data_IF_848420960069
#
_entry.id   IF_848420960069
#
_cell.length_a   1.000
_cell.length_b   1.000
_cell.length_c   1.000
_cell.angle_alpha   90.00
_cell.angle_beta   90.00
_cell.angle_gamma   90.00
#
_symmetry.space_group_name_H-M   'P 1'
#
loop_
_entity.id
_entity.type
_entity.pdbx_description
1 polymer ?
#
# COMPACT_ATOMS: atom_id res chain seq x y z
N UNK A 1 -37.71 -10.38 7.85
CA UNK A 1 -36.65 -10.86 7.17
C UNK A 1 -36.55 -10.27 5.94
N UNK A 2 -35.55 -9.61 4.84
CA UNK A 2 -35.46 -9.49 3.57
C UNK A 2 -36.07 -10.64 2.41
N UNK A 3 -36.81 -10.21 1.91
CA UNK A 3 -36.70 -11.55 0.72
C UNK A 3 -37.09 -11.27 -0.75
N UNK A 4 -36.03 -11.92 -1.14
CA UNK A 4 -35.21 -11.61 -2.55
C UNK A 4 -36.57 -11.30 -3.31
N UNK A 5 -36.21 -9.89 -4.71
CA UNK A 5 -37.10 -9.28 -5.54
C UNK A 5 -36.99 -10.92 -6.73
N UNK A 6 -36.03 -10.92 -6.95
CA UNK A 6 -35.77 -12.45 -8.28
C UNK A 6 -35.52 -13.52 -7.47
N UNK A 7 -35.61 -14.45 -7.94
CA UNK A 7 -34.61 -16.02 -7.94
C UNK A 7 -34.27 -16.38 -9.06
N UNK A 8 -33.17 -16.87 -9.15
CA UNK A 8 -32.80 -17.19 -10.54
C UNK A 8 -32.14 -18.83 -9.97
N UNK A 9 -32.31 -20.04 -11.07
CA UNK A 9 -32.03 -21.12 -10.24
C UNK A 9 -30.83 -21.56 -11.29
N UNK A 10 -30.01 -22.30 -10.20
CA UNK A 10 -28.10 -22.71 -10.42
C UNK A 10 -27.72 -21.94 -9.32
N UNK A 11 -27.77 -20.34 -8.88
CA UNK A 11 -27.26 -19.46 -7.95
C UNK A 11 -27.60 -19.31 -6.62
N UNK A 12 -26.78 -19.31 -5.87
CA UNK A 12 -27.27 -19.04 -4.68
C UNK A 12 -28.57 -17.86 -4.56
N UNK A 13 -28.61 -18.13 -3.33
CA UNK A 13 -29.52 -16.88 -2.86
C UNK A 13 -28.93 -15.98 -2.00
N UNK A 14 -29.02 -14.37 -2.84
CA UNK A 14 -28.20 -13.03 -2.04
C UNK A 14 -26.95 -12.84 -2.70
N UNK A 15 -26.80 -13.82 -4.13
CA UNK A 15 -24.88 -13.59 -4.63
C UNK A 15 -25.34 -13.50 -6.06
N UNK A 16 -26.56 -13.18 -6.78
CA UNK A 16 -26.46 -12.92 -8.16
C UNK A 16 -26.06 -11.57 -8.07
N UNK A 17 -27.06 -10.27 -7.15
CA UNK A 17 -26.55 -8.90 -7.32
C UNK A 17 -25.06 -8.91 -7.09
N UNK A 18 -24.44 -9.94 -6.57
CA UNK A 18 -22.66 -9.75 -6.35
C UNK A 18 -22.09 -10.13 -7.75
N UNK A 19 -22.53 -10.97 -8.42
CA UNK A 19 -22.04 -11.45 -9.84
C UNK A 19 -22.26 -10.74 -10.72
N UNK A 20 -23.47 -9.78 -10.83
CA UNK A 20 -23.49 -8.75 -12.07
C UNK A 20 -22.51 -7.50 -11.49
N UNK A 21 -22.56 -7.04 -10.70
CA UNK A 21 -21.25 -6.26 -10.01
C UNK A 21 -20.00 -6.52 -10.36
N UNK A 22 -19.85 -8.23 -10.28
CA UNK A 22 -18.28 -8.20 -10.48
C UNK A 22 -18.23 -8.37 -12.04
N UNK A 23 -19.31 -8.73 -13.04
CA UNK A 23 -19.21 -8.47 -14.21
C UNK A 23 -18.94 -7.30 -14.58
N UNK A 24 -19.93 -6.13 -13.94
CA UNK A 24 -20.05 -4.39 -14.27
C UNK A 24 -18.13 -4.88 -14.07
N UNK A 25 -17.54 -4.77 -12.73
CA UNK A 25 -16.27 -4.44 -12.04
C UNK A 25 -15.41 -4.71 -13.38
N UNK A 26 -15.31 -5.68 -13.64
CA UNK A 26 -14.57 -6.24 -14.52
C UNK A 26 -14.71 -5.57 -16.44
N UNK A 27 -15.76 -5.19 -16.67
CA UNK A 27 -16.21 -4.45 -17.67
C UNK A 27 -15.47 -3.43 -17.65
N UNK A 28 -15.79 -2.63 -16.56
CA UNK A 28 -15.09 -1.53 -16.47
C UNK A 28 -13.98 -0.74 -16.43
N UNK A 29 -13.23 -2.31 -16.16
CA UNK A 29 -11.60 -2.42 -15.76
C UNK A 29 -10.92 -2.20 -17.06
N UNK A 30 -11.88 -3.11 -17.58
CA UNK A 30 -11.28 -3.62 -18.81
C UNK A 30 -11.33 -2.05 -20.16
N UNK A 31 -12.68 -1.71 -20.09
CA UNK A 31 -12.85 -0.60 -20.38
C UNK A 31 -12.01 1.26 -20.01
N UNK A 32 -11.97 1.07 -19.15
CA UNK A 32 -11.28 2.36 -18.79
C UNK A 32 -9.35 2.26 -18.97
N UNK A 33 -9.05 0.73 -18.86
CA UNK A 33 -7.64 0.03 -19.27
C UNK A 33 -7.18 0.46 -20.41
N UNK A 34 -8.21 0.14 -21.72
CA UNK A 34 -8.38 0.02 -23.07
C UNK A 34 -8.59 1.39 -23.45
N UNK A 35 -9.24 2.51 -23.01
CA UNK A 35 -9.75 3.43 -23.29
C UNK A 35 -7.95 4.82 -23.03
N UNK A 36 -8.07 5.79 -24.34
CA UNK A 36 -7.22 6.89 -24.03
C UNK A 36 -6.90 8.18 -22.86
N UNK A 37 -8.20 7.82 -22.41
CA UNK A 37 -8.99 8.37 -20.81
C UNK A 37 -8.07 8.35 -20.04
N UNK A 38 -7.27 9.84 -19.62
CA UNK A 38 -6.24 10.55 -18.84
C UNK A 38 -7.58 10.25 -17.38
N UNK A 39 -6.86 9.10 -16.41
CA UNK A 39 -7.36 9.32 -14.98
C UNK A 39 -7.03 10.28 -14.34
N UNK A 40 -7.35 11.23 -14.07
CA UNK A 40 -7.12 11.75 -13.12
C UNK A 40 -6.82 11.07 -11.40
N UNK A 41 -5.38 11.28 -11.35
CA UNK A 41 -5.31 10.87 -9.97
C UNK A 41 -5.00 12.02 -9.15
N UNK A 42 -5.38 12.13 -7.81
CA UNK A 42 -4.92 13.28 -7.03
C UNK A 42 -3.46 13.30 -6.59
N UNK A 43 -2.82 14.44 -6.70
CA UNK A 43 -1.36 14.48 -6.08
C UNK A 43 -1.43 13.78 -4.62
N UNK A 44 -1.01 13.19 -3.90
CA UNK A 44 -0.16 12.36 -2.67
C UNK A 44 1.12 13.09 -2.07
N UNK A 45 0.94 14.13 -1.46
CA UNK A 45 1.99 14.46 -0.50
C UNK A 45 3.06 13.62 -0.06
N UNK A 46 2.37 12.66 0.73
CA UNK A 46 3.41 11.57 0.97
C UNK A 46 4.28 10.84 -0.16
N UNK A 47 3.78 10.50 -1.23
CA UNK A 47 4.35 9.87 -2.52
C UNK A 47 5.56 11.15 -3.04
N UNK A 48 4.74 11.95 -3.40
CA UNK A 48 5.50 13.19 -3.94
C UNK A 48 7.20 13.46 -3.13
N UNK A 49 6.82 13.08 -1.56
CA UNK A 49 7.78 12.96 -0.94
C UNK A 49 8.68 12.46 -0.72
N UNK A 50 8.74 11.43 -1.55
CA UNK A 50 9.58 9.98 -1.43
C UNK A 50 10.84 10.53 -2.64
N UNK A 51 10.46 11.01 -3.62
CA UNK A 51 11.82 11.92 -4.94
C UNK A 51 12.57 12.21 -3.83
N UNK A 52 11.89 13.87 -3.13
CA UNK A 52 13.10 14.62 -2.28
C UNK A 52 13.73 13.56 -1.30
N UNK A 53 13.11 12.60 -0.85
CA UNK A 53 13.61 11.73 0.44
C UNK A 53 14.53 11.20 -0.23
N UNK A 54 14.72 10.40 -1.06
CA UNK A 54 15.71 9.96 -1.56
C UNK A 54 16.75 10.76 -2.43
N UNK A 55 16.46 11.94 -3.03
CA UNK A 55 17.42 12.76 -3.32
C UNK A 55 18.08 13.27 -2.47
N UNK A 56 17.54 13.89 -1.43
CA UNK A 56 18.46 14.56 -0.05
C UNK A 56 19.43 13.42 0.43
N UNK A 57 18.83 11.90 0.40
CA UNK A 57 19.60 10.79 0.69
C UNK A 57 21.03 10.71 0.28
N UNK A 58 21.03 11.27 -1.22
CA UNK A 58 21.94 10.70 -2.13
C UNK A 58 23.19 12.07 -2.27
N UNK A 59 22.44 13.26 -1.65
CA UNK A 59 22.91 14.40 -1.18
C UNK A 59 23.71 14.35 -0.10
N UNK A 60 23.04 13.48 0.88
CA UNK A 60 23.96 13.76 2.22
C UNK A 60 24.97 12.41 2.16
N UNK A 61 25.06 11.30 1.12
CA UNK A 61 25.92 10.21 1.56
C UNK A 61 25.34 9.16 2.32
N UNK A 62 23.83 9.11 2.39
CA UNK A 62 23.43 8.58 3.88
C UNK A 62 22.04 7.42 3.21
N UNK A 63 21.82 6.29 3.77
CA UNK A 63 21.22 5.42 3.29
C UNK A 63 19.96 5.33 3.37
N UNK A 64 19.17 5.17 2.47
CA UNK A 64 17.39 4.95 2.94
C UNK A 64 17.06 3.77 3.22
N UNK A 65 16.29 4.09 4.43
CA UNK A 65 15.65 2.34 4.74
C UNK A 65 14.34 2.74 4.46
N UNK A 66 13.92 1.21 3.58
CA UNK A 66 12.40 0.92 3.01
C UNK A 66 12.20 -0.26 3.79
N UNK A 67 10.84 -0.21 3.84
CA UNK A 67 9.50 -1.16 4.40
C UNK A 67 8.76 -1.37 3.59
N UNK A 68 8.59 -2.60 3.55
CA UNK A 68 6.90 -3.23 2.29
C UNK A 68 6.00 -3.97 3.55
N UNK A 69 6.62 -3.61 5.06
CA UNK A 69 5.55 -4.13 5.79
C UNK A 69 5.95 -5.86 6.35
N UNK A 70 5.00 -6.27 7.59
CA UNK A 70 5.44 -7.32 8.66
C UNK A 70 4.15 -8.59 8.36
N UNK A 71 3.15 -7.78 7.21
CA UNK A 71 2.44 -9.43 6.76
C UNK A 71 2.64 -10.31 5.32
N UNK A 72 1.36 -11.01 5.22
CA UNK A 72 1.75 -11.86 4.37
C UNK A 72 1.14 -10.88 2.77
N UNK A 73 0.54 -11.11 1.75
CA UNK A 73 -0.18 -11.06 0.76
C UNK A 73 -1.20 -10.35 1.03
N UNK A 74 -1.10 -9.14 1.82
CA UNK A 74 -2.09 -8.06 2.17
C UNK A 74 -2.58 -6.83 1.29
N UNK A 75 -3.48 -6.60 1.22
CA UNK A 75 -3.70 -5.05 0.30
C UNK A 75 -2.64 -4.02 0.81
N UNK A 76 -2.51 -3.69 1.77
CA UNK A 76 -1.51 -3.53 2.47
C UNK A 76 0.44 -3.46 2.17
N UNK A 77 0.54 -4.94 2.35
CA UNK A 77 1.73 -5.24 1.98
C UNK A 77 1.81 -4.72 0.21
N UNK A 78 1.30 -5.25 -0.90
CA UNK A 78 1.28 -5.04 -1.97
C UNK A 78 1.71 -3.55 -2.24
N UNK A 79 0.45 -3.29 -1.44
CA UNK A 79 0.92 -1.33 -2.29
C UNK A 79 2.65 -0.98 -1.27
N UNK A 80 2.94 -1.57 -0.16
CA UNK A 80 4.53 -1.40 0.13
C UNK A 80 5.59 -1.79 -0.51
N UNK A 81 5.01 -3.22 -1.58
CA UNK A 81 6.16 -3.42 -2.39
C UNK A 81 6.02 -2.88 -3.80
N UNK A 82 4.87 -2.70 -3.77
CA UNK A 82 4.82 -1.04 -5.38
C UNK A 82 5.70 0.23 -4.85
N UNK A 83 5.41 0.35 -3.72
CA UNK A 83 6.41 1.47 -3.40
C UNK A 83 7.79 1.23 -3.31
N UNK A 84 8.49 -0.13 -2.39
CA UNK A 84 9.60 -0.44 -2.53
C UNK A 84 10.37 -0.44 -4.07
N UNK A 85 9.34 -1.06 -4.70
CA UNK A 85 9.82 -0.94 -6.69
C UNK A 85 10.35 0.59 -7.16
N UNK A 86 9.72 1.34 -6.65
CA UNK A 86 9.98 2.76 -7.17
C UNK A 86 11.29 3.56 -6.01
N UNK A 87 11.00 2.87 -5.07
CA UNK A 87 12.47 3.44 -3.92
C UNK A 87 13.61 2.76 -4.64
N UNK A 88 13.52 1.62 -4.79
CA UNK A 88 14.93 0.70 -5.16
C UNK A 88 15.14 1.54 -6.78
N UNK A 89 14.34 1.83 -7.30
CA UNK A 89 14.75 2.43 -9.16
C UNK A 89 14.73 3.39 -8.63
N UNK A 90 14.67 4.60 -7.89
CA UNK A 90 15.20 5.39 -7.27
C UNK A 90 16.65 5.58 -6.80
N UNK A 91 16.52 5.02 -6.09
CA UNK A 91 17.89 4.48 -4.94
C UNK A 91 19.23 4.15 -5.95
N UNK A 92 18.63 2.99 -6.94
CA UNK A 92 19.65 2.61 -7.67
C UNK A 92 20.40 3.56 -9.04
N UNK A 93 19.28 4.59 -9.82
CA UNK A 93 19.61 5.54 -10.41
C UNK A 93 20.63 6.89 -9.70
N UNK A 94 19.88 6.82 -8.67
CA UNK A 94 20.96 7.95 -8.04
C UNK A 94 22.39 7.31 -6.95
N UNK A 95 22.54 6.30 -7.09
CA UNK A 95 23.79 5.58 -6.47
C UNK A 95 23.47 5.48 -4.96
N UNK A 96 22.51 6.26 -4.28
CA UNK A 96 21.94 5.78 -3.42
C UNK A 96 21.70 4.24 -2.24
N UNK A 97 22.59 3.93 -1.46
CA UNK A 97 22.58 2.45 -0.60
C UNK A 97 21.03 2.70 0.14
N UNK A 98 20.08 1.53 -0.81
CA UNK A 98 19.04 1.02 0.24
C UNK A 98 19.24 0.44 0.79
N UNK A 99 18.58 0.13 2.27
CA UNK A 99 18.34 -0.97 3.31
C UNK A 99 17.10 -1.39 3.56
N UNK A 100 16.95 -2.74 3.16
CA UNK A 100 14.95 -3.36 3.53
C UNK A 100 14.98 -4.15 4.34
N UNK A 101 15.12 -3.67 5.73
CA UNK A 101 15.43 -4.98 6.92
C UNK A 101 13.33 -6.08 7.17
N UNK A 102 14.01 -6.98 6.61
CA UNK A 102 13.05 -7.77 6.35
C UNK A 102 12.48 -9.22 7.32
N UNK A 103 10.86 -9.60 7.63
CA UNK A 103 10.89 -10.09 8.73
C UNK A 103 9.89 -9.69 9.18
N UNK A 104 9.52 -9.98 10.75
CA UNK A 104 8.72 -9.43 11.65
C UNK A 104 7.53 -10.44 11.62
N UNK A 105 7.27 -11.36 10.91
CA UNK A 105 6.03 -12.49 10.85
C UNK A 105 6.30 -13.39 10.71
N UNK A 106 5.76 -14.48 10.74
CA UNK A 106 5.69 -15.53 9.71
C UNK A 106 5.03 -15.74 8.66
N UNK A 107 4.05 -14.80 8.57
CA UNK A 107 3.19 -14.26 6.82
C UNK A 107 4.00 -13.57 6.13
N UNK A 108 5.65 -12.84 6.32
CA UNK A 108 6.32 -12.31 5.91
C UNK A 108 6.91 -13.15 5.05
N UNK A 109 7.40 -14.42 5.42
CA UNK A 109 8.59 -15.09 5.03
C UNK A 109 8.26 -15.46 3.52
N UNK A 110 7.38 -15.74 3.01
CA UNK A 110 6.62 -15.63 1.21
C UNK A 110 6.58 -14.62 0.92
N UNK A 111 7.00 -12.96 1.39
CA UNK A 111 6.90 -12.02 0.96
C UNK A 111 8.47 -11.59 0.61
N UNK A 112 9.41 -12.21 1.95
CA UNK A 112 10.51 -11.37 1.42
C UNK A 112 11.06 -12.03 -0.11
N UNK A 113 11.23 -13.21 -0.43
CA UNK A 113 11.43 -13.75 -1.97
C UNK A 113 11.11 -12.47 -2.82
N UNK A 114 10.00 -12.19 -3.08
CA UNK A 114 9.39 -11.10 -4.03
C UNK A 114 9.86 -9.42 -3.35
N UNK A 115 10.36 -8.87 -2.31
CA UNK A 115 10.81 -7.55 -2.15
C UNK A 115 12.32 -8.18 -2.25
N UNK A 116 13.20 -8.83 -2.05
CA UNK A 116 14.11 -9.40 -2.43
C UNK A 116 14.16 -9.61 -4.28
N UNK A 117 13.55 -9.92 -5.11
CA UNK A 117 13.54 -10.15 -6.99
C UNK A 117 13.32 -8.46 -6.99
N UNK A 118 12.31 -7.76 -6.36
CA UNK A 118 12.22 -6.45 -6.22
C UNK A 118 13.57 -5.30 -6.93
N UNK A 119 13.99 -5.29 -5.44
CA UNK A 119 14.82 -4.85 -5.52
C UNK A 119 16.48 -5.18 -6.20
N UNK A 120 16.38 -6.10 -6.57
CA UNK A 120 17.59 -7.06 -7.45
C UNK A 120 17.05 -6.66 -8.76
N UNK A 121 16.16 -6.91 -9.59
CA UNK A 121 15.16 -6.34 -10.61
C UNK A 121 15.52 -4.73 -10.91
N UNK A 122 15.17 -3.84 -9.94
CA UNK A 122 15.13 -2.63 -9.82
C UNK A 122 16.65 -2.05 -10.40
N UNK A 123 17.75 -2.41 -9.55
CA UNK A 123 19.10 -2.49 -9.59
C UNK A 123 19.56 -2.70 -11.55
N UNK A 124 19.37 -4.14 -12.04
CA UNK A 124 19.31 -4.85 -12.99
C UNK A 124 18.50 -3.73 -14.00
N UNK A 125 17.68 -3.03 -13.89
CA UNK A 125 16.97 -2.25 -15.08
C UNK A 125 17.52 -0.95 -15.01
N UNK A 126 18.09 -0.72 -13.74
CA UNK A 126 18.60 0.91 -14.17
C UNK A 126 20.26 0.57 -14.59
N UNK A 127 20.65 -0.59 -14.92
CA UNK A 127 22.00 -0.80 -15.18
C UNK A 127 22.91 -0.95 -14.39
N UNK A 128 22.68 -0.74 -13.37
CA UNK A 128 23.79 -1.04 -12.10
C UNK A 128 23.67 -2.52 -11.14
N UNK A 129 23.77 -3.39 -11.58
CA UNK A 129 23.70 -5.40 -11.16
C UNK A 129 24.73 -4.71 -9.79
N UNK A 130 25.87 -4.34 -10.46
CA UNK A 130 27.32 -4.27 -9.56
C UNK A 130 26.65 -3.75 -8.11
N UNK A 131 25.88 -2.65 -8.07
CA UNK A 131 25.32 -2.13 -6.49
C UNK A 131 24.73 -2.79 -5.59
N UNK A 132 23.92 -4.07 -6.14
CA UNK A 132 22.78 -4.78 -5.54
C UNK A 132 23.24 -5.00 -4.80
N UNK A 133 23.43 -5.30 -3.27
CA UNK A 133 24.11 -5.83 -2.10
C UNK A 133 22.59 -6.29 -1.65
N UNK A 134 22.26 -8.16 -1.43
CA UNK A 134 22.08 -9.09 -0.91
C UNK A 134 21.50 -8.60 0.80
N UNK A 135 23.15 -8.42 1.27
CA UNK A 135 22.92 -7.72 2.66
C UNK A 135 22.47 -6.65 3.11
N UNK A 136 22.08 -5.77 2.38
CA UNK A 136 21.11 -4.96 2.78
C UNK A 136 19.56 -5.30 2.40
N UNK A 137 19.36 -6.27 3.03
CA UNK A 137 18.30 -6.94 3.03
C UNK A 137 18.23 -7.93 4.15
N UNK A 138 18.71 -7.65 5.15
CA UNK A 138 18.69 -8.77 6.45
C UNK A 138 17.55 -9.39 6.39
N UNK A 139 17.46 -10.66 6.87
CA UNK A 139 16.14 -10.97 7.51
C UNK A 139 16.60 -10.78 9.42
N UNK A 140 15.41 -10.33 10.14
CA UNK A 140 16.03 -10.07 11.24
C UNK A 140 15.33 -11.05 12.14
N UNK A 141 13.98 -11.25 12.40
CA UNK A 141 13.36 -12.49 12.73
C UNK A 141 12.02 -12.69 12.63
N UNK A 142 11.47 -13.89 12.57
CA UNK A 142 10.08 -13.94 12.80
C UNK A 142 8.80 -13.40 13.56
N UNK A 143 9.37 -12.69 14.56
CA UNK A 143 8.80 -12.31 15.91
C UNK A 143 8.73 -10.67 15.96
N UNK A 144 7.05 -9.98 15.72
CA UNK A 144 7.70 -8.41 15.41
C UNK A 144 8.50 -7.81 16.42
N UNK A 145 8.65 -7.86 17.65
CA UNK A 145 8.91 -7.06 18.53
C UNK A 145 10.52 -7.10 18.66
N UNK A 146 11.27 -8.63 18.22
CA UNK A 146 12.77 -8.71 18.27
C UNK A 146 13.16 -8.53 16.40
N UNK A 147 12.17 -7.97 15.63
CA UNK A 147 12.22 -7.43 14.24
C UNK A 147 12.57 -6.05 14.60
N UNK A 148 11.52 -5.16 15.66
CA UNK A 148 11.40 -4.01 15.71
C UNK A 148 13.18 -3.82 16.72
N UNK A 149 13.73 -4.30 17.19
CA UNK A 149 15.06 -4.65 17.97
C UNK A 149 15.75 -4.44 17.06
N UNK A 150 16.05 -5.12 15.72
CA UNK A 150 17.02 -5.45 15.21
C UNK A 150 16.88 -3.97 13.60
N UNK A 151 15.44 -3.42 13.31
CA UNK A 151 15.17 -2.66 12.65
C UNK A 151 15.49 -1.05 13.22
N UNK A 152 15.68 -0.58 14.82
CA UNK A 152 16.16 0.07 15.74
C UNK A 152 17.16 0.43 15.46
N UNK A 153 17.98 -0.76 15.68
CA UNK A 153 19.91 -0.77 15.57
C UNK A 153 19.80 -0.43 14.49
N UNK A 154 19.69 -0.63 13.16
CA UNK A 154 19.84 -0.64 12.06
C UNK A 154 19.65 1.14 11.99
N UNK A 155 18.72 1.94 12.26
CA UNK A 155 18.03 3.16 12.23
C UNK A 155 19.45 3.94 12.99
N UNK A 156 20.15 3.18 14.22
CA UNK A 156 21.06 4.25 15.21
C UNK A 156 22.27 3.77 14.55
N UNK A 157 22.76 2.54 14.22
CA UNK A 157 23.87 2.67 13.45
C UNK A 157 24.41 3.68 12.43
N UNK A 158 23.09 3.19 11.02
CA UNK A 158 23.68 3.86 10.20
C UNK A 158 23.01 5.04 9.66
N UNK A 159 22.05 5.93 10.70
CA UNK A 159 21.46 7.19 10.85
C UNK A 159 20.82 7.63 9.40
N UNK A 160 20.74 6.94 9.14
CA UNK A 160 19.64 7.11 7.40
C UNK A 160 19.03 8.65 7.44
N UNK A 161 19.43 9.13 6.36
CA UNK A 161 18.74 10.25 5.90
C UNK A 161 17.40 9.82 5.68
N UNK A 162 16.51 8.99 5.31
CA UNK A 162 15.26 9.03 4.91
C UNK A 162 14.54 7.54 5.49
N UNK A 163 13.30 7.60 6.13
CA UNK A 163 13.12 6.03 6.45
C UNK A 163 11.69 5.80 5.87
N UNK A 164 11.36 4.96 4.86
CA UNK A 164 10.20 4.88 4.36
C UNK A 164 9.34 3.87 4.67
N UNK A 165 8.36 3.71 5.83
CA UNK A 165 7.78 3.17 6.06
C UNK A 165 6.63 2.62 5.70
N UNK A 166 6.04 1.61 4.72
CA UNK A 166 5.14 1.28 4.24
C UNK A 166 4.60 -0.06 4.47
N UNK A 167 3.65 -0.71 3.91
CA UNK A 167 2.69 -1.66 3.92
C UNK A 167 2.13 -2.02 5.40
N UNK A 168 1.94 -3.79 5.48
CA UNK A 168 1.47 -4.00 7.22
C UNK A 168 2.35 -3.78 8.17
N UNK A 169 2.23 -2.59 8.63
CA UNK A 169 2.76 -2.37 10.07
C UNK A 169 1.22 -2.19 11.33
N UNK A 170 1.75 -2.67 12.50
CA UNK A 170 0.97 -2.67 13.48
C UNK A 170 1.55 -1.82 14.62
N UNK A 171 1.50 -2.16 16.10
CA UNK A 171 2.27 -1.39 17.65
C UNK A 171 3.92 -1.31 16.95
N UNK A 172 4.89 -1.74 15.93
CA UNK A 172 5.93 -1.97 15.76
C UNK A 172 6.16 -0.52 14.89
N UNK A 173 5.24 0.12 14.27
CA UNK A 173 5.89 1.65 13.70
C UNK A 173 5.73 2.55 14.50
N UNK A 174 5.03 2.71 15.59
CA UNK A 174 5.58 3.78 16.10
C UNK A 174 7.06 4.03 16.73
N UNK A 175 7.51 2.62 17.53
CA UNK A 175 8.65 2.70 17.99
C UNK A 175 9.34 2.90 16.83
N UNK A 176 9.37 2.55 15.24
CA UNK A 176 10.06 2.77 14.33
C UNK A 176 10.21 4.24 13.67
N UNK A 177 8.99 4.60 13.76
CA UNK A 177 8.92 5.85 13.37
C UNK A 177 9.76 7.28 14.28
N UNK A 178 9.23 7.02 15.92
CA UNK A 178 10.05 7.51 17.06
C UNK A 178 11.39 7.66 16.62
N UNK A 179 12.23 6.19 16.73
CA UNK A 179 13.29 5.81 16.32
C UNK A 179 14.05 7.16 15.14
N UNK A 180 13.30 6.91 13.94
CA UNK A 180 13.81 7.58 12.76
C UNK A 180 13.82 9.18 12.76
N UNK A 181 12.43 9.80 14.06
CA UNK A 181 12.74 10.86 14.30
C UNK A 181 13.97 11.50 14.96
N UNK A 182 14.61 10.38 16.09
CA UNK A 182 15.35 10.59 17.20
C UNK A 182 17.22 10.62 16.19
N UNK A 183 16.91 10.02 15.46
CA UNK A 183 18.29 9.76 14.63
C UNK A 183 18.10 11.24 13.13
N UNK A 184 17.33 11.95 13.38
CA UNK A 184 17.18 12.55 12.18
C UNK A 184 16.64 12.73 10.52
N UNK A 185 16.19 11.10 10.53
CA UNK A 185 15.20 10.89 9.26
C UNK A 185 14.13 11.90 9.19
N UNK A 186 14.46 12.26 7.66
CA UNK A 186 12.69 12.18 6.92
C UNK A 186 12.41 11.00 7.39
N UNK A 187 11.01 10.81 7.48
CA UNK A 187 9.90 9.49 8.18
C UNK A 187 8.80 9.87 7.31
N UNK A 188 8.67 8.72 6.39
CA UNK A 188 7.28 8.71 5.44
C UNK A 188 6.66 7.73 5.87
N UNK A 189 5.32 7.28 6.39
CA UNK A 189 4.58 6.16 6.68
C UNK A 189 3.49 5.79 6.01
N UNK A 190 2.71 4.68 6.19
CA UNK A 190 1.60 4.67 5.84
C UNK A 190 0.59 3.79 6.87
N UNK A 191 -0.46 4.22 6.87
CA UNK A 191 -1.23 4.10 8.01
C UNK A 191 -1.86 2.65 7.48
N UNK A 192 -1.80 1.69 7.78
CA UNK A 192 -2.11 0.56 7.49
C UNK A 192 -3.11 0.01 8.65
N UNK A 193 -2.70 -0.29 9.86
CA UNK A 193 -3.60 -0.22 11.16
C UNK A 193 -4.26 1.36 11.54
N UNK A 194 -5.33 1.19 11.31
CA UNK A 194 -6.66 2.58 11.83
C UNK A 194 -5.99 3.05 13.39
N UNK A 195 -6.06 2.71 14.11
CA UNK A 195 -5.61 2.85 15.48
C UNK A 195 -4.74 3.39 15.62
N UNK A 196 -3.48 3.19 14.87
CA UNK A 196 -2.23 3.73 15.03
C UNK A 196 -1.49 4.97 14.07
N UNK A 197 -2.66 5.48 13.12
CA UNK A 197 -3.09 6.49 11.87
C UNK A 197 -2.63 7.77 12.91
N UNK A 198 -3.36 8.20 14.08
CA UNK A 198 -3.28 8.96 14.53
C UNK A 198 -1.99 9.76 14.71
N UNK A 199 -1.41 8.30 15.91
CA UNK A 199 -0.17 8.71 16.36
C UNK A 199 0.89 8.65 14.92
N UNK A 200 1.11 7.84 14.60
CA UNK A 200 1.84 8.24 13.26
C UNK A 200 1.88 9.49 12.58
N UNK A 201 0.59 10.04 12.53
CA UNK A 201 0.67 12.01 11.94
C UNK A 201 1.11 12.50 12.66
N UNK A 202 1.78 12.49 14.08
CA UNK A 202 2.17 12.87 14.94
C UNK A 202 3.88 12.90 14.93
N UNK A 203 4.29 11.48 14.58
CA UNK A 203 5.03 10.92 14.38
C UNK A 203 6.24 11.30 13.63
N UNK A 204 5.89 11.27 11.67
CA UNK A 204 6.25 11.19 10.78
C UNK A 204 5.94 12.68 10.41
N UNK A 205 6.75 13.00 9.38
CA UNK A 205 6.87 13.73 8.58
C UNK A 205 5.96 14.25 7.30
N UNK A 206 5.42 12.71 6.63
CA UNK A 206 4.26 12.46 5.67
C UNK A 206 3.59 11.25 6.38
N UNK A 207 2.61 10.98 6.10
CA UNK A 207 1.87 9.99 6.51
C UNK A 207 0.48 10.06 5.21
N UNK A 208 0.18 8.54 4.53
CA UNK A 208 -0.32 7.93 3.66
C UNK A 208 -1.43 7.69 4.40
N UNK A 209 -2.89 7.87 4.14
CA UNK A 209 -3.85 7.62 4.91
C UNK A 209 -4.89 6.86 3.88
N UNK A 210 -5.34 5.68 4.20
CA UNK A 210 -6.18 5.25 3.41
C UNK A 210 -6.34 4.71 2.33
N UNK A 211 -7.08 4.89 1.34
CA UNK A 211 -6.89 4.33 -0.22
C UNK A 211 -5.13 5.78 -0.71
N UNK A 212 -4.49 6.14 0.10
CA UNK A 212 -3.01 7.03 -0.58
C UNK A 212 -2.27 5.62 -0.92
N UNK A 213 -1.95 5.03 0.24
CA UNK A 213 -0.50 4.14 -0.15
C UNK A 213 -1.34 3.43 -1.17
N UNK A 214 -2.48 2.43 -1.32
CA UNK A 214 -2.56 1.31 -2.42
C UNK A 214 -2.63 2.11 -4.00
N UNK A 215 -3.10 3.23 -3.83
CA UNK A 215 -2.88 4.13 -4.91
C UNK A 215 -1.68 4.10 -5.60
N UNK A 216 -0.71 4.47 -4.74
CA UNK A 216 0.78 3.91 -4.57
C UNK A 216 1.04 3.82 -6.33
N UNK A 217 0.88 2.44 -6.86
CA UNK A 217 1.07 1.45 -7.71
C UNK A 217 0.66 2.27 -9.64
N UNK A 218 -0.75 2.95 -9.00
CA UNK A 218 -1.13 3.90 -10.41
C UNK A 218 -0.80 4.83 -10.18
N UNK A 219 0.23 5.59 -9.30
CA UNK A 219 0.33 7.00 -8.80
C UNK A 219 1.99 6.90 -9.37
N UNK A 220 2.65 5.85 -9.06
CA UNK A 220 4.23 5.82 -9.24
C UNK A 220 4.55 4.98 -10.98
N UNK A 221 3.92 4.25 -11.03
CA UNK A 221 4.09 3.37 -12.50
C UNK A 221 3.44 4.17 -13.67
N UNK A 222 2.63 4.53 -13.57
CA UNK A 222 1.44 5.41 -14.52
C UNK A 222 1.13 4.21 -15.43
N UNK A 223 0.76 3.28 -14.96
CA UNK A 223 -0.18 2.24 -15.82
C UNK A 223 -1.46 1.78 -16.00
N UNK A 224 -1.66 1.57 -17.15
CA UNK A 224 -2.90 2.22 -17.75
C UNK A 224 -4.36 1.66 -16.83
N UNK A 225 -3.55 0.01 -16.33
CA UNK A 225 -4.46 -0.76 -15.67
C UNK A 225 -4.51 -0.48 -14.38
N UNK A 226 -3.67 -0.04 -13.57
CA UNK A 226 -3.52 0.49 -12.34
C UNK A 226 -4.37 1.83 -12.12
N UNK A 227 -4.31 2.75 -12.47
CA UNK A 227 -4.74 3.54 -12.88
C UNK A 227 -6.77 3.47 -13.15
N UNK A 228 -6.73 2.42 -13.53
CA UNK A 228 -8.12 1.73 -14.20
C UNK A 228 -8.75 1.47 -12.82
N UNK A 229 -8.37 0.20 -12.05
CA UNK A 229 -8.27 -0.32 -10.78
C UNK A 229 -8.96 1.21 -9.77
N UNK A 230 -7.97 1.77 -9.55
CA UNK A 230 -8.47 2.84 -8.81
C UNK A 230 -9.61 3.73 -9.12
N UNK A 231 -9.78 3.84 -10.20
CA UNK A 231 -10.79 4.38 -10.57
C UNK A 231 -12.09 3.54 -10.48
N UNK A 232 -12.38 2.83 -10.45
CA UNK A 232 -13.50 1.56 -10.80
C UNK A 232 -13.72 1.81 -9.54
N UNK A 233 -12.87 1.16 -8.77
CA UNK A 233 -12.69 0.93 -6.88
C UNK A 233 -13.65 2.11 -6.64
N UNK A 234 -13.30 3.47 -6.59
CA UNK A 234 -13.65 4.90 -6.89
C UNK A 234 -15.03 4.93 -7.08
N UNK A 235 -16.02 5.00 -8.01
CA UNK A 235 -17.34 4.64 -8.67
C UNK A 235 -18.00 3.44 -8.03
N UNK A 236 -17.76 2.46 -7.67
CA UNK A 236 -17.95 1.14 -6.66
C UNK A 236 -17.89 1.51 -5.33
N UNK A 237 -17.40 2.47 -5.04
CA UNK A 237 -17.47 3.11 -3.34
C UNK A 237 -18.19 3.73 -3.58
N UNK A 238 -18.44 5.12 -4.49
CA UNK A 238 -19.41 5.87 -4.49
C UNK A 238 -21.52 5.09 -5.09
N UNK A 239 -21.29 4.36 -5.84
CA UNK A 239 -22.28 3.29 -5.45
C UNK A 239 -22.71 2.70 -4.79
N UNK A 240 -21.76 2.14 -3.68
CA UNK A 240 -21.87 1.29 -2.38
C UNK A 240 -22.88 2.65 -1.63
N UNK A 241 -21.88 3.88 -1.37
CA UNK A 241 -22.13 4.79 -0.95
C UNK A 241 -24.07 5.12 -0.94
N UNK A 242 -24.03 4.98 -2.07
CA UNK A 242 -25.22 6.01 -2.24
C UNK A 242 -26.72 4.74 -2.02
N UNK A 243 -26.18 3.13 -2.44
CA UNK A 243 -27.01 2.29 -1.94
C UNK A 243 -27.17 1.75 -0.61
N UNK A 244 -26.09 2.40 0.43
CA UNK A 244 -26.49 2.62 2.09
C UNK A 244 -27.22 3.89 2.25
N UNK A 245 -27.32 4.69 1.71
CA UNK A 245 -27.77 6.15 2.07
C UNK A 245 -29.35 5.64 1.45
N UNK A 246 -29.32 5.49 0.19
CA UNK A 246 -30.96 5.05 -0.11
C UNK A 246 -31.64 3.69 0.86
N UNK A 247 -30.96 2.89 1.12
CA UNK A 247 -30.76 1.96 2.22
C UNK A 247 -31.69 2.26 3.25
N UNK A 248 -30.86 3.67 3.85
CA UNK A 248 -31.12 3.85 4.87
C UNK A 248 -32.42 4.92 5.11
N UNK A 249 -32.75 5.53 4.25
CA UNK A 249 -33.96 6.38 4.23
C UNK A 249 -35.22 5.86 3.74
N UNK A 250 -34.94 4.80 2.69
CA UNK A 250 -36.45 3.96 2.31
C UNK A 250 -36.72 2.72 3.49
N UNK A 251 -35.93 2.43 4.14
CA UNK A 251 -35.94 1.33 5.25
C UNK A 251 -36.58 2.39 6.87
N UNK A 252 -36.12 3.80 6.56
CA UNK A 252 -37.29 4.77 7.60
C UNK A 252 -38.33 4.73 6.82
N UNK A 253 -39.17 4.51 6.19
CA UNK A 253 -39.84 4.46 5.60
C UNK A 253 -40.94 3.30 5.73
N UNK A 254 -40.56 2.45 6.61
CA UNK A 254 -40.88 0.87 5.92
C UNK A 254 -40.69 0.28 4.71
N UNK A 255 -39.58 0.76 4.18
CA UNK A 255 -39.70 0.46 2.71
C UNK A 255 -38.31 -0.52 2.70
N UNK A 256 -38.28 -1.62 2.66
CA UNK A 256 -37.43 -2.53 2.61
C UNK A 256 -36.67 -3.04 1.38
N UNK A 257 -36.46 -2.36 0.08
CA UNK A 257 -36.30 -2.30 -1.46
C UNK A 257 -34.99 -2.91 -1.47
N UNK A 258 -34.08 -1.91 -0.51
CA UNK A 258 -32.66 -2.15 -1.26
C UNK A 258 -32.11 -3.63 -0.09
N UNK A 259 -32.60 -3.89 0.47
CA UNK A 259 -32.37 -5.47 1.40
C UNK A 259 -32.78 -6.28 0.60
N UNK A 260 -33.84 -6.08 0.18
CA UNK A 260 -34.73 -7.36 -0.90
C UNK A 260 -34.08 -7.59 -1.99
N UNK A 261 -33.74 -6.56 -2.67
CA UNK A 261 -32.62 -6.22 -3.87
C UNK A 261 -31.24 -7.23 -3.52
N UNK A 262 -30.39 -7.18 -2.58
CA UNK A 262 -29.14 -7.24 -2.04
C UNK A 262 -29.38 -8.94 -1.24
N UNK A 263 -30.59 -9.24 -1.33
CA UNK A 263 -31.31 -11.06 -0.65
C UNK A 263 -31.30 -11.61 -2.08
N UNK A 264 -31.58 -11.41 -3.48
CA UNK A 264 -31.65 -11.71 -4.76
C UNK A 264 -30.28 -12.17 -5.47
#
# INVERSE_FOLDING_TARGET
MATPLFQFPGIAEGRFIGLILDIILFALVIYYTRGDKQIYIRRVAGLDAIEEAVGRAAEMGKPVVCSYGLGGFTYWTLAGLAILSHVAELCARTGTRLIVPTGGSTSSLIVRPVAEEIVKTAYTVEGVPDQYNPDDLPFLSGQQYAYVGGYVGILQRTRPASVIMTGSHWSDAMNIAETSNAVGAITITSGSYISNVAALACASDYILIGEEAPAAGAYLSDEPSQRASIRVQDLFKFLALGCIILGLVLNSFGINFVGNLLST
#
